data_IF_685134162758
#
_entry.id   IF_685134162758
#
_cell.length_a   1.000
_cell.length_b   1.000
_cell.length_c   1.000
_cell.angle_alpha   90.00
_cell.angle_beta   90.00
_cell.angle_gamma   90.00
#
_symmetry.space_group_name_H-M   'P 1'
#
loop_
_entity.id
_entity.type
_entity.pdbx_description
1 polymer ?
#
# COMPACT_ATOMS: atom_id res chain seq x y z
N UNK A 1 -9.34 -8.69 -5.61
CA UNK A 1 -8.75 -9.95 -4.87
C UNK A 1 -9.37 -10.26 -3.42
N UNK A 2 -9.60 -10.68 -2.51
CA UNK A 2 -9.75 -11.01 -1.06
C UNK A 2 -8.85 -12.06 -0.77
N UNK A 3 -8.30 -11.81 0.44
CA UNK A 3 -7.81 -12.90 1.33
C UNK A 3 -7.44 -14.19 1.12
N UNK A 4 -9.20 -14.56 0.42
CA UNK A 4 -9.69 -16.19 0.78
C UNK A 4 -9.39 -16.26 -0.45
N UNK A 5 -9.24 -15.57 -1.54
CA UNK A 5 -8.88 -15.86 -2.53
C UNK A 5 -7.48 -16.17 -3.16
N UNK A 6 -6.10 -15.58 -2.15
CA UNK A 6 -4.77 -16.13 -1.99
C UNK A 6 -4.67 -16.74 -1.17
N UNK A 7 -5.52 -17.35 -0.51
CA UNK A 7 -5.84 -18.83 0.26
C UNK A 7 -5.97 -20.48 -0.53
N UNK A 8 -7.00 -19.52 -1.37
CA UNK A 8 -7.37 -20.53 -2.97
C UNK A 8 -6.46 -20.79 -3.62
N UNK A 9 -5.78 -19.78 -3.87
CA UNK A 9 -4.09 -19.60 -4.94
C UNK A 9 -3.29 -20.20 -4.36
N UNK A 10 -3.16 -20.82 -3.32
CA UNK A 10 -2.13 -21.49 -2.26
C UNK A 10 -1.16 -20.39 -2.29
N UNK A 11 -0.94 -18.91 -2.36
CA UNK A 11 -0.61 -17.60 -2.30
C UNK A 11 0.25 -17.81 -0.97
N UNK A 12 -0.60 -18.25 0.39
CA UNK A 12 -0.47 -18.28 1.35
C UNK A 12 -1.60 -18.99 2.22
N UNK A 13 -1.26 -19.50 3.37
CA UNK A 13 -1.99 -20.54 4.00
C UNK A 13 -2.85 -19.57 5.07
N UNK A 14 -3.87 -20.23 5.99
CA UNK A 14 -5.22 -19.59 6.53
C UNK A 14 -3.84 -19.22 7.69
N UNK A 15 -3.40 -19.95 8.31
CA UNK A 15 -2.26 -19.29 9.36
C UNK A 15 -1.51 -18.26 8.92
N UNK A 16 -0.90 -18.42 7.89
CA UNK A 16 -0.16 -16.84 7.31
C UNK A 16 -1.09 -16.07 7.17
N UNK A 17 -2.25 -15.94 6.96
CA UNK A 17 -3.28 -14.84 6.82
C UNK A 17 -3.51 -14.62 8.02
N UNK A 18 -3.86 -15.22 9.18
CA UNK A 18 -4.24 -14.93 10.20
C UNK A 18 -3.04 -14.19 10.80
N UNK A 19 -1.64 -14.56 10.68
CA UNK A 19 -0.65 -13.89 11.34
C UNK A 19 -0.09 -12.59 10.80
N UNK A 20 -0.67 -12.71 9.12
CA UNK A 20 -0.11 -10.79 8.89
C UNK A 20 -1.21 -10.19 9.43
N UNK A 21 -2.95 -10.68 9.31
CA UNK A 21 -3.66 -9.38 10.00
C UNK A 21 -3.75 -9.01 11.24
N UNK A 22 -2.85 -9.86 12.12
CA UNK A 22 -2.33 -9.80 13.55
C UNK A 22 -1.05 -8.53 13.07
N UNK A 23 -0.43 -8.40 12.55
CA UNK A 23 0.50 -7.58 12.36
C UNK A 23 0.19 -6.60 12.11
N UNK A 24 -0.98 -6.17 11.14
CA UNK A 24 -1.35 -5.14 10.35
C UNK A 24 -2.24 -4.39 11.55
N UNK A 25 -2.81 -5.22 12.00
CA UNK A 25 -3.81 -4.71 13.38
C UNK A 25 -2.82 -4.15 14.29
N UNK A 26 -1.66 -4.91 14.76
CA UNK A 26 -0.64 -4.09 15.37
C UNK A 26 0.09 -3.24 15.35
N UNK A 27 0.10 -2.45 13.54
CA UNK A 27 0.91 -1.49 13.01
C UNK A 27 2.02 -1.92 12.98
N UNK A 28 2.90 -3.38 12.66
CA UNK A 28 4.18 -3.43 12.73
C UNK A 28 4.27 -3.29 11.07
N UNK A 29 5.30 -2.63 10.76
CA UNK A 29 6.14 -2.02 9.34
C UNK A 29 6.32 -3.10 9.15
N UNK A 30 5.93 -3.42 7.68
CA UNK A 30 6.13 -4.84 6.64
C UNK A 30 6.56 -4.56 5.38
N UNK A 31 7.30 -5.22 4.56
CA UNK A 31 7.55 -5.28 2.84
C UNK A 31 7.34 -6.47 2.42
N UNK A 32 6.64 -6.18 0.87
CA UNK A 32 6.00 -7.08 -0.27
C UNK A 32 7.43 -7.18 -0.65
N UNK A 33 8.07 -8.05 -0.69
CA UNK A 33 9.37 -8.38 -2.13
C UNK A 33 9.07 -9.64 -2.12
N UNK A 34 9.47 -9.47 -3.85
CA UNK A 34 9.69 -10.38 -4.78
C UNK A 34 10.17 -10.36 -6.35
N UNK A 35 10.25 -11.32 -7.08
CA UNK A 35 10.51 -10.31 -8.78
C UNK A 35 9.55 -9.44 -9.07
N UNK A 36 9.57 -9.08 -10.69
CA UNK A 36 8.69 -8.32 -11.37
C UNK A 36 7.65 -9.42 -11.87
N UNK A 37 6.41 -8.64 -11.91
CA UNK A 37 5.13 -9.82 -11.89
C UNK A 37 4.48 -10.79 -11.24
N UNK A 38 5.33 -10.86 -10.09
CA UNK A 38 5.18 -12.08 -9.16
C UNK A 38 4.02 -11.49 -8.15
N UNK A 39 3.34 -10.71 -8.31
CA UNK A 39 2.18 -10.16 -7.82
C UNK A 39 2.05 -9.52 -6.49
N UNK A 40 2.96 -8.84 -6.07
CA UNK A 40 3.52 -8.03 -5.10
C UNK A 40 2.82 -6.64 -4.71
N UNK A 41 2.00 -6.03 -5.81
CA UNK A 41 1.10 -5.11 -5.99
C UNK A 41 -0.38 -6.19 -5.22
N UNK A 42 -0.62 -6.50 -5.83
CA UNK A 42 -1.96 -7.40 -5.68
C UNK A 42 -1.88 -8.00 -4.44
N UNK A 43 -1.21 -8.74 -4.04
CA UNK A 43 -0.89 -9.42 -2.24
C UNK A 43 -0.76 -8.00 -1.51
N UNK A 44 -0.35 -6.54 -1.93
CA UNK A 44 -0.37 -5.59 -0.63
C UNK A 44 -1.77 -5.24 -1.27
N UNK A 45 -2.11 -5.04 -1.97
CA UNK A 45 -3.99 -4.58 -2.11
C UNK A 45 -4.66 -5.66 -1.25
N UNK A 46 -4.71 -6.90 -1.08
CA UNK A 46 -5.51 -7.70 -0.11
C UNK A 46 -4.93 -7.54 0.76
N UNK A 47 -3.85 -7.57 1.72
CA UNK A 47 -3.97 -7.28 2.95
C UNK A 47 -3.51 -6.00 3.21
N UNK A 48 -4.14 -4.54 2.34
CA UNK A 48 -4.51 -3.52 3.02
C UNK A 48 -5.82 -3.36 3.40
N UNK A 49 -6.73 -4.11 3.14
CA UNK A 49 -8.12 -4.44 3.48
C UNK A 49 -8.05 -4.94 5.07
N UNK A 50 -6.86 -5.27 5.35
CA UNK A 50 -6.55 -5.65 7.42
C UNK A 50 -6.53 -4.05 7.76
N UNK A 51 -6.73 -3.03 7.22
CA UNK A 51 -6.56 -2.10 7.58
C UNK A 51 -7.45 -1.30 8.42
N UNK A 52 -7.83 -1.09 9.54
CA UNK A 52 -9.34 -0.49 10.36
C UNK A 52 -9.89 0.35 9.14
N UNK A 53 -10.68 0.82 8.86
CA UNK A 53 -11.56 2.21 8.62
C UNK A 53 -11.34 3.17 9.18
N UNK A 54 -10.95 3.08 10.70
CA UNK A 54 -11.08 4.32 11.46
C UNK A 54 -9.26 5.37 11.32
N UNK A 55 -8.44 4.32 10.52
CA UNK A 55 -7.08 5.42 10.34
C UNK A 55 -7.06 5.47 9.04
N UNK A 56 -6.45 6.56 9.35
CA UNK A 56 -6.09 7.88 8.12
C UNK A 56 -4.72 7.01 7.40
N UNK A 57 -4.74 6.46 5.32
CA UNK A 57 -3.86 6.01 4.90
C UNK A 57 -3.68 6.94 4.05
N UNK A 58 -2.15 7.00 3.77
CA UNK A 58 -1.65 7.79 2.37
C UNK A 58 -0.93 7.08 1.58
N UNK A 59 -1.40 6.86 0.58
CA UNK A 59 -0.59 5.87 -0.31
C UNK A 59 0.44 6.69 -1.50
N UNK A 60 1.49 6.56 -1.56
CA UNK A 60 2.82 7.39 -2.30
C UNK A 60 2.89 6.24 -3.48
N UNK A 61 2.82 6.15 -4.81
CA UNK A 61 3.35 5.49 -5.71
C UNK A 61 3.54 6.17 -6.54
N UNK A 62 4.39 5.24 -7.46
CA UNK A 62 5.28 5.97 -8.92
C UNK A 62 3.99 6.15 -9.89
N UNK A 63 2.94 5.33 -10.02
CA UNK A 63 1.89 5.00 -11.15
C UNK A 63 0.77 4.17 -9.82
N UNK A 64 -0.62 4.86 -9.84
CA UNK A 64 -1.27 4.38 -8.94
C UNK A 64 -1.96 3.48 -9.35
N UNK A 65 -1.54 2.02 -8.77
CA UNK A 65 -1.86 0.55 -8.91
C UNK A 65 -2.81 0.34 -7.34
N UNK A 66 -2.63 0.96 -6.73
CA UNK A 66 -3.23 0.33 -4.87
C UNK A 66 -5.16 1.04 -5.01
N UNK A 67 -5.80 0.11 -4.73
CA UNK A 67 -7.23 0.09 -4.63
C UNK A 67 -7.51 -0.51 -3.21
N UNK A 68 -7.08 0.56 -2.02
CA UNK A 68 -7.60 0.78 -0.77
C UNK A 68 -8.97 1.22 -0.63
N UNK A 69 -9.67 0.89 0.09
CA UNK A 69 -11.31 0.74 0.57
C UNK A 69 -11.78 2.08 2.00
N UNK A 70 -10.31 2.29 2.49
CA UNK A 70 -10.79 2.77 3.80
C UNK A 70 -10.80 4.31 3.80
N UNK A 71 -12.19 4.70 4.56
CA UNK A 71 -12.81 6.20 4.00
C UNK A 71 -12.01 7.59 4.31
N UNK A 72 -10.54 7.10 5.10
CA UNK A 72 -9.78 8.39 5.53
C UNK A 72 -8.49 8.28 3.96
N UNK A 73 -8.70 8.17 3.13
CA UNK A 73 -7.52 7.37 2.14
C UNK A 73 -6.93 8.62 1.49
N UNK A 74 -5.91 9.00 1.46
CA UNK A 74 -5.28 9.91 0.77
C UNK A 74 -4.70 9.43 -0.38
N UNK A 75 -4.64 9.60 -1.72
CA UNK A 75 -3.66 8.61 -2.97
C UNK A 75 -2.56 10.27 -3.04
N UNK A 76 -1.03 9.98 -2.83
CA UNK A 76 -0.12 10.52 -4.06
C UNK A 76 0.78 9.63 -4.77
N UNK A 77 0.83 10.24 -6.11
CA UNK A 77 1.43 9.71 -7.22
C UNK A 77 2.16 10.56 -7.58
N UNK A 78 3.65 9.78 -7.96
CA UNK A 78 5.07 10.62 -8.55
C UNK A 78 4.28 11.42 -9.67
N UNK A 79 4.95 12.21 -10.18
CA UNK A 79 4.92 12.88 -11.53
C UNK A 79 6.51 12.99 -12.24
N UNK A 80 6.46 12.57 -13.45
CA UNK A 80 7.69 12.82 -14.15
C UNK A 80 7.78 14.48 -14.58
N UNK A 81 8.81 14.70 -14.76
CA UNK A 81 8.84 16.30 -15.87
C UNK A 81 8.18 16.13 -16.59
N UNK A 82 7.19 17.62 -17.37
CA UNK A 82 6.79 17.80 -18.22
C UNK A 82 8.55 18.17 -19.31
N UNK A 83 7.85 18.70 -20.73
CA UNK A 83 8.58 18.39 -21.98
C UNK A 83 9.65 19.25 -21.37
N UNK A 84 9.32 20.21 -20.40
CA UNK A 84 10.52 21.18 -20.37
C UNK A 84 11.45 21.05 -19.44
N UNK A 85 11.35 20.09 -18.46
CA UNK A 85 11.99 19.16 -17.43
C UNK A 85 11.44 19.78 -16.36
N UNK A 86 9.91 20.23 -16.29
CA UNK A 86 9.69 21.34 -14.75
C UNK A 86 8.58 20.37 -14.19
N UNK A 87 8.03 20.30 -13.16
CA UNK A 87 6.84 19.91 -11.99
C UNK A 87 7.13 18.78 -11.34
N UNK A 88 8.51 18.10 -12.17
CA UNK A 88 8.75 16.53 -11.14
C UNK A 88 8.73 15.99 -9.53
N UNK A 89 7.79 15.18 -9.35
CA UNK A 89 7.41 15.18 -7.60
C UNK A 89 8.36 13.91 -7.64
N UNK A 90 9.25 13.57 -6.83
CA UNK A 90 9.57 12.74 -6.46
C UNK A 90 8.77 11.76 -5.48
N UNK A 91 8.95 10.02 -5.48
CA UNK A 91 8.06 9.45 -4.38
C UNK A 91 8.93 9.69 -3.19
N UNK A 92 10.30 10.47 -2.68
CA UNK A 92 10.67 10.74 -1.82
C UNK A 92 10.21 11.68 -1.27
N UNK A 93 9.73 13.02 -2.05
CA UNK A 93 9.43 14.17 -1.67
C UNK A 93 7.70 13.67 -1.24
N UNK A 94 7.10 13.18 -1.72
CA UNK A 94 5.79 12.33 -1.40
C UNK A 94 5.69 11.95 -0.25
N UNK A 95 6.87 11.37 0.22
CA UNK A 95 6.59 10.54 1.43
C UNK A 95 6.90 11.60 2.64
N UNK A 96 7.83 12.34 2.39
CA UNK A 96 8.27 13.34 3.09
C UNK A 96 6.81 14.69 3.27
N UNK A 97 6.16 14.78 2.17
CA UNK A 97 4.97 15.49 2.39
C UNK A 97 3.74 14.81 3.04
N UNK A 98 3.68 13.41 2.84
CA UNK A 98 2.78 12.21 3.44
C UNK A 98 2.87 12.50 5.14
N UNK A 99 4.14 12.39 6.01
CA UNK A 99 4.54 12.66 6.97
C UNK A 99 3.76 13.76 7.94
N UNK A 100 3.11 15.06 7.19
CA UNK A 100 3.05 16.00 7.32
C UNK A 100 1.13 16.10 7.31
N UNK A 101 0.28 15.07 6.90
CA UNK A 101 -0.49 14.57 6.70
C UNK A 101 -1.37 14.19 8.02
N UNK A 102 -0.05 14.11 9.27
CA UNK A 102 -0.38 13.12 10.17
C UNK A 102 -1.85 12.07 9.75
N UNK A 103 -0.59 10.74 9.25
CA UNK A 103 -1.14 9.45 9.01
C UNK A 103 -1.12 8.01 9.81
N UNK A 104 -2.13 7.50 9.90
CA UNK A 104 -2.15 6.41 10.61
C UNK A 104 -1.00 5.40 10.25
N UNK A 105 -1.20 5.61 8.80
CA UNK A 105 -0.40 4.27 7.94
C UNK A 105 -0.09 4.95 6.61
N UNK A 106 1.17 5.13 6.29
CA UNK A 106 1.88 5.19 4.86
C UNK A 106 2.43 4.00 3.98
N UNK A 107 1.05 3.91 2.71
CA UNK A 107 1.51 2.56 2.11
C UNK A 107 2.59 2.85 0.68
N UNK A 108 3.97 2.86 0.31
CA UNK A 108 4.57 2.92 -0.72
C UNK A 108 4.58 1.80 -1.38
#
# INVERSE_FOLDING_TARGET
>A
YKVQDLVTFGTLNQDMANFIRACVRSRISMVVSGGTGSGKTTTLNVLSNFIPDTERVVTVEDTAELQLRQRNLVSLEARSANVEGRGAVAIRDLVVNALRMRPDRIVV
#
